data_IF_688111348091
#
_entry.id   IF_688111348091
#
_cell.length_a   1.000
_cell.length_b   1.000
_cell.length_c   1.000
_cell.angle_alpha   90.00
_cell.angle_beta   90.00
_cell.angle_gamma   90.00
#
_symmetry.space_group_name_H-M   'P 1'
#
loop_
_entity.id
_entity.type
_entity.pdbx_description
1 polymer ?
#
# COMPACT_ATOMS: atom_id res chain seq x y z
N UNK A 1 22.62 -10.99 0.75
CA UNK A 1 22.81 -11.09 1.52
C UNK A 1 21.85 -11.25 2.78
N UNK A 2 20.63 -11.93 3.49
CA UNK A 2 19.16 -12.00 3.77
C UNK A 2 19.58 -11.15 5.05
N UNK A 3 19.92 -9.87 5.36
CA UNK A 3 19.84 -9.50 6.52
C UNK A 3 18.37 -9.24 6.66
N UNK A 4 18.35 -9.54 8.38
CA UNK A 4 17.40 -9.39 8.62
C UNK A 4 16.76 -8.17 9.05
N UNK A 5 14.49 -7.98 8.47
CA UNK A 5 14.51 -6.65 9.03
C UNK A 5 13.91 -6.30 10.32
N UNK A 6 14.30 -7.78 11.27
CA UNK A 6 13.84 -7.34 12.49
C UNK A 6 14.76 -6.06 13.25
N UNK A 7 13.96 -5.24 13.97
CA UNK A 7 14.43 -4.25 14.49
C UNK A 7 15.26 -3.09 13.74
N UNK A 8 15.00 -3.00 12.72
CA UNK A 8 15.23 -1.68 11.61
C UNK A 8 13.79 -0.94 11.61
N UNK A 9 14.37 0.76 11.52
CA UNK A 9 13.28 1.70 11.80
C UNK A 9 12.00 1.07 10.37
N UNK A 10 12.55 0.17 9.14
CA UNK A 10 11.37 -0.02 8.17
C UNK A 10 10.62 -1.36 8.84
N UNK A 11 10.60 -1.93 10.06
CA UNK A 11 10.38 -3.14 10.75
C UNK A 11 9.17 -2.54 12.15
N UNK A 12 9.94 -1.02 12.47
CA UNK A 12 8.56 -0.46 13.26
C UNK A 12 7.55 0.26 13.13
N UNK A 13 8.14 0.48 11.25
CA UNK A 13 7.39 1.84 10.90
C UNK A 13 6.24 0.99 9.66
N UNK A 14 6.39 0.29 9.27
CA UNK A 14 6.09 -0.37 7.94
C UNK A 14 4.80 -1.72 8.70
N UNK A 15 3.32 -1.03 9.21
CA UNK A 15 2.03 -1.13 9.59
C UNK A 15 1.35 -1.28 8.20
N UNK A 16 1.49 -1.74 6.95
CA UNK A 16 0.57 -1.56 5.56
C UNK A 16 0.17 -2.82 5.52
N UNK A 17 -0.96 -2.82 4.52
CA UNK A 17 -1.82 -3.58 4.50
C UNK A 17 -1.60 -4.66 3.23
N UNK A 18 -1.45 -3.89 2.37
CA UNK A 18 -1.15 -4.65 0.93
C UNK A 18 0.38 -4.41 0.40
N UNK A 19 1.28 -5.44 -0.12
CA UNK A 19 2.42 -5.81 -0.81
C UNK A 19 2.65 -4.48 -1.46
N UNK A 20 2.14 -3.55 -2.04
CA UNK A 20 1.95 -2.10 -2.58
C UNK A 20 2.59 -1.03 -1.32
N UNK A 21 1.83 -1.54 -0.33
CA UNK A 21 1.90 -0.16 0.52
C UNK A 21 3.33 -1.09 1.39
N UNK A 22 3.60 -1.44 1.36
CA UNK A 22 5.06 -1.80 2.08
C UNK A 22 6.25 -1.77 1.30
N UNK A 23 6.21 -2.05 -0.21
CA UNK A 23 7.10 -1.16 -1.43
C UNK A 23 7.17 0.49 -1.17
N UNK A 24 5.85 0.97 -1.11
CA UNK A 24 6.20 2.60 -0.82
C UNK A 24 6.73 3.16 0.26
N UNK A 25 6.42 2.72 0.98
CA UNK A 25 6.91 2.95 2.86
C UNK A 25 8.41 3.15 2.70
N UNK A 26 9.08 1.38 1.82
CA UNK A 26 10.10 1.65 2.21
C UNK A 26 10.99 2.12 1.13
N UNK A 27 10.13 2.59 -0.08
CA UNK A 27 10.61 3.94 -0.87
C UNK A 27 11.11 4.84 -0.15
N UNK A 28 9.78 5.32 0.14
CA UNK A 28 9.84 6.66 1.15
C UNK A 28 10.70 6.89 2.08
N UNK A 29 11.34 5.77 2.55
CA UNK A 29 12.50 5.92 4.13
C UNK A 29 13.48 5.82 2.49
N UNK A 30 13.77 4.98 1.72
CA UNK A 30 15.20 5.11 0.96
C UNK A 30 15.62 6.59 0.30
N UNK A 31 14.50 7.63 -0.69
CA UNK A 31 14.36 8.72 -0.88
C UNK A 31 13.83 9.46 -0.36
N UNK A 32 14.04 10.23 0.59
CA UNK A 32 12.77 11.56 1.71
C UNK A 32 12.46 12.28 0.20
N UNK A 33 11.21 13.06 0.88
CA UNK A 33 11.35 14.28 0.00
C UNK A 33 11.93 15.28 0.17
N UNK A 34 12.17 16.24 -0.56
CA UNK A 34 13.37 17.41 -0.36
C UNK A 34 12.59 18.71 -0.83
N UNK A 35 10.83 18.46 -0.92
CA UNK A 35 9.85 19.41 -1.38
C UNK A 35 9.37 19.68 0.04
N UNK A 36 9.10 20.68 0.27
CA UNK A 36 8.03 21.36 1.30
C UNK A 36 6.68 21.14 1.17
N UNK A 37 5.71 21.43 0.03
CA UNK A 37 4.52 20.83 -0.19
C UNK A 37 4.13 19.58 -0.53
N UNK A 38 4.89 19.09 -1.05
CA UNK A 38 4.98 17.36 -1.08
C UNK A 38 4.81 16.76 0.79
N UNK A 39 5.73 17.46 1.28
CA UNK A 39 5.83 16.75 2.83
C UNK A 39 4.59 17.62 3.49
N UNK A 40 4.19 18.51 3.44
CA UNK A 40 3.18 18.93 4.01
C UNK A 40 1.78 17.84 3.71
N UNK A 41 1.94 17.85 2.09
CA UNK A 41 0.44 17.04 1.83
C UNK A 41 0.71 15.88 2.19
N UNK A 42 1.55 15.10 2.59
CA UNK A 42 1.57 13.66 3.42
C UNK A 42 1.32 14.17 4.61
N UNK A 43 1.70 14.90 5.52
CA UNK A 43 1.65 15.35 6.99
C UNK A 43 -0.34 15.73 6.99
N UNK A 44 -1.35 16.35 5.94
CA UNK A 44 -1.92 16.59 6.08
C UNK A 44 -3.35 15.33 5.88
N UNK A 45 -2.81 14.37 4.85
CA UNK A 45 -3.18 12.68 4.54
C UNK A 45 -3.04 12.15 5.62
N UNK A 46 -2.35 12.28 6.63
CA UNK A 46 -1.71 11.47 7.77
C UNK A 46 -2.70 11.91 8.82
N UNK A 47 -2.87 13.16 8.82
CA UNK A 47 -3.60 14.01 10.30
C UNK A 47 -5.38 13.42 9.63
N UNK A 48 -5.98 13.88 8.16
CA UNK A 48 -7.20 13.55 8.44
C UNK A 48 -7.55 12.11 8.90
N UNK A 49 -6.54 10.61 8.56
CA UNK A 49 -7.05 9.78 8.77
C UNK A 49 -6.26 9.56 10.41
N UNK A 50 -5.82 10.26 11.38
CA UNK A 50 -5.89 9.86 12.43
C UNK A 50 -7.24 10.66 13.21
N UNK A 51 -7.45 11.20 12.37
CA UNK A 51 -8.83 12.55 13.29
C UNK A 51 -10.02 11.17 13.53
N UNK A 52 -9.66 10.24 12.15
CA UNK A 52 -11.43 9.54 12.33
C UNK A 52 -10.70 8.12 12.37
N UNK A 53 -10.66 7.38 13.72
CA UNK A 53 -10.35 6.25 13.99
C UNK A 53 -10.98 5.09 13.28
N UNK A 54 -12.61 5.49 13.00
CA UNK A 54 -13.45 4.16 12.50
C UNK A 54 -13.12 3.75 11.47
N UNK A 55 -13.42 5.32 10.52
CA UNK A 55 -12.61 5.38 8.72
C UNK A 55 -11.73 4.54 8.52
N UNK A 56 -10.74 4.63 9.66
CA UNK A 56 -9.07 4.53 9.34
C UNK A 56 -9.28 3.05 9.63
N UNK A 57 -10.49 2.28 10.54
CA UNK A 57 -10.52 0.66 10.45
C UNK A 57 -11.26 0.20 9.18
N UNK A 58 -12.44 1.13 8.89
CA UNK A 58 -12.87 0.18 7.80
C UNK A 58 -12.19 0.40 6.52
N UNK A 59 -11.23 1.29 6.28
CA UNK A 59 -10.63 1.18 5.32
C UNK A 59 -9.24 0.20 5.55
N UNK A 60 -8.58 0.10 6.56
CA UNK A 60 -7.81 -0.85 6.68
C UNK A 60 -8.38 -2.31 6.54
N UNK A 61 -9.51 -2.52 7.05
CA UNK A 61 -10.72 -4.30 6.67
C UNK A 61 -10.59 -4.15 5.07
N UNK A 62 -10.67 -2.88 3.80
CA UNK A 62 -10.61 -3.04 3.33
C UNK A 62 -9.64 -3.77 2.02
N UNK A 63 -8.54 -2.84 2.50
CA UNK A 63 -7.21 -2.78 2.28
C UNK A 63 -6.98 -4.40 2.17
N UNK A 64 -6.93 -4.89 3.55
CA UNK A 64 -6.13 -6.08 4.34
C UNK A 64 -6.83 -7.30 2.97
N UNK A 65 -7.93 -7.09 2.31
CA UNK A 65 -8.27 -8.22 1.56
C UNK A 65 -8.03 -7.83 -0.23
N UNK A 66 -7.15 -6.67 -0.96
CA UNK A 66 -7.03 -6.47 -1.95
C UNK A 66 -5.81 -7.46 -2.20
N UNK A 67 -5.93 -7.85 -3.16
CA UNK A 67 -4.71 -8.40 -4.16
C UNK A 67 -3.50 -7.28 -4.17
N UNK A 68 -2.55 -7.80 -5.26
CA UNK A 68 -1.55 -7.00 -5.26
C UNK A 68 -1.79 -6.30 -6.88
N UNK A 69 -2.08 -5.12 -7.37
CA UNK A 69 -2.67 -5.07 -8.37
C UNK A 69 -1.18 -4.30 -9.45
N UNK A 70 -0.37 -3.52 -8.47
CA UNK A 70 1.05 -3.60 -9.47
C UNK A 70 1.40 -4.93 -9.66
N UNK A 71 2.02 -5.81 -8.77
CA UNK A 71 2.41 -6.65 -9.49
C UNK A 71 1.66 -7.58 -10.41
N UNK A 72 -0.12 -7.57 -10.44
CA UNK A 72 -0.78 -8.32 -11.40
C UNK A 72 -0.29 -7.57 -12.54
N UNK A 73 -0.50 -6.04 -12.99
CA UNK A 73 0.00 -5.05 -13.96
C UNK A 73 1.09 -5.80 -14.93
N UNK A 74 2.08 -5.79 -13.96
CA UNK A 74 3.96 -6.26 -14.18
C UNK A 74 3.71 -7.61 -14.82
N UNK A 75 2.83 -8.52 -14.45
CA UNK A 75 2.29 -9.65 -15.26
C UNK A 75 1.77 -9.58 -16.42
N UNK A 76 0.65 -8.67 -16.64
CA UNK A 76 0.00 -8.57 -17.28
C UNK A 76 0.85 -8.41 -18.45
N UNK A 77 1.92 -7.48 -18.32
CA UNK A 77 2.54 -6.28 -19.35
C UNK A 77 3.92 -7.52 -19.84
N UNK A 78 3.54 -8.21 -19.12
CA UNK A 78 4.83 -9.48 -19.43
C UNK A 78 4.55 -11.05 -20.20
N UNK A 79 3.20 -10.82 -20.53
CA UNK A 79 2.15 -12.33 -20.70
C UNK A 79 2.83 -13.23 -19.28
N UNK A 80 2.50 -13.21 -18.28
CA UNK A 80 2.81 -14.17 -17.96
C UNK A 80 1.82 -13.92 -16.24
N UNK A 81 0.31 -13.29 -16.89
CA UNK A 81 -0.86 -13.58 -15.85
C UNK A 81 -1.28 -14.68 -15.72
N UNK A 82 -1.97 -15.64 -15.30
CA UNK A 82 -2.61 -16.09 -14.74
C UNK A 82 -4.47 -15.96 -14.60
N UNK A 83 -4.69 -16.87 -14.67
CA UNK A 83 -6.23 -16.93 -14.50
C UNK A 83 -6.90 -15.92 -13.43
N UNK A 84 -5.96 -16.57 -11.99
CA UNK A 84 -6.04 -16.79 -10.58
C UNK A 84 -5.73 -15.18 -10.23
N UNK A 85 -5.14 -14.61 -11.13
CA UNK A 85 -4.30 -13.38 -10.78
C UNK A 85 -5.64 -12.44 -11.72
N UNK A 86 -6.41 -12.77 -12.44
CA UNK A 86 -7.25 -12.13 -13.21
C UNK A 86 -8.21 -11.71 -12.82
N UNK A 87 -9.21 -13.13 -12.05
CA UNK A 87 -10.05 -13.24 -10.86
C UNK A 87 -9.73 -12.80 -9.60
N UNK A 88 -8.30 -12.59 -9.14
CA UNK A 88 -8.15 -12.08 -7.58
C UNK A 88 -8.40 -10.32 -7.94
N UNK A 89 -7.75 -9.78 -9.32
CA UNK A 89 -7.85 -8.32 -10.13
C UNK A 89 -9.44 -7.77 -10.10
N UNK A 90 -9.67 -8.75 -10.69
CA UNK A 90 -11.20 -8.28 -10.76
C UNK A 90 -12.02 -8.06 -9.32
N UNK A 91 -12.02 -8.86 -8.32
CA UNK A 91 -12.19 -8.83 -6.65
C UNK A 91 -11.75 -7.75 -6.49
N UNK A 92 -10.33 -7.57 -6.44
CA UNK A 92 -9.88 -6.39 -5.75
C UNK A 92 -10.50 -4.85 -6.25
N UNK A 93 -10.90 -4.88 -7.66
CA UNK A 93 -11.12 -3.70 -8.74
C UNK A 93 -12.50 -3.52 -7.50
N UNK A 94 -13.53 -4.66 -7.87
CA UNK A 94 -14.78 -4.20 -7.21
C UNK A 94 -15.06 -3.96 -5.91
N UNK A 95 -14.18 -3.68 -5.37
CA UNK A 95 -14.14 -3.57 -3.27
C UNK A 95 -13.75 -1.77 -3.54
N UNK A 96 -12.73 -1.33 -4.71
CA UNK A 96 -12.81 -0.12 -5.18
C UNK A 96 -13.85 0.94 -4.50
N UNK A 97 -14.76 0.94 -5.19
CA UNK A 97 -15.74 1.71 -4.62
C UNK A 97 -16.47 1.64 -3.05
N UNK A 98 -16.02 1.16 -2.85
CA UNK A 98 -16.31 0.96 -0.98
C UNK A 98 -15.03 1.77 -0.17
N UNK A 99 -14.32 2.46 -0.67
CA UNK A 99 -13.04 3.08 -0.24
C UNK A 99 -13.76 4.14 -0.61
N UNK A 100 -14.73 4.60 -1.00
CA UNK A 100 -15.18 6.45 -0.90
C UNK A 100 -15.68 7.01 0.60
#
# INVERSE_FOLDING_TARGET
>A
RTESKKGTLLDCLDETLTGMGGRMIRSWLCMPLCDLGAIELRQDAVEELKETDTKLADIRKLLSALADPERIAARISTFRVTPRDLVALAISLRRIPLLR
#
